data_IF_136513899043
#
_entry.id   IF_136513899043
#
_cell.length_a   1.000
_cell.length_b   1.000
_cell.length_c   1.000
_cell.angle_alpha   90.00
_cell.angle_beta   90.00
_cell.angle_gamma   90.00
#
_symmetry.space_group_name_H-M   'P 1'
#
loop_
_entity.id
_entity.type
_entity.pdbx_description
1 polymer ?
#
# COMPACT_ATOMS: atom_id res chain seq x y z
N UNK A 1 -1.05 45.91 -9.60
CA UNK A 1 -1.44 44.57 -9.86
C UNK A 1 -0.77 43.77 -10.40
N UNK A 2 0.46 42.93 -9.95
CA UNK A 2 1.22 42.23 -10.74
C UNK A 2 0.24 40.82 -10.45
N UNK A 3 -0.03 40.53 -11.77
CA UNK A 3 -1.17 38.98 -12.09
C UNK A 3 0.34 38.52 -11.52
N UNK A 4 -0.12 37.64 -10.64
CA UNK A 4 0.99 36.53 -10.81
C UNK A 4 0.87 35.08 -11.81
N UNK A 5 1.61 34.99 -12.19
CA UNK A 5 1.49 34.16 -12.83
C UNK A 5 0.62 33.05 -12.93
N UNK A 6 0.01 32.28 -13.40
CA UNK A 6 -0.82 31.11 -13.74
C UNK A 6 0.26 29.94 -13.18
N UNK A 7 -0.33 29.49 -11.53
CA UNK A 7 0.57 28.84 -11.39
C UNK A 7 0.13 27.60 -12.08
N UNK A 8 0.26 26.60 -12.50
CA UNK A 8 0.15 24.98 -13.31
C UNK A 8 -0.34 24.97 -11.83
N UNK A 9 -1.96 23.60 -11.86
CA UNK A 9 -2.17 23.15 -10.65
C UNK A 9 -1.76 22.43 -9.87
N UNK A 10 -1.59 22.34 -8.63
CA UNK A 10 -0.64 21.61 -7.70
C UNK A 10 -0.90 19.88 -7.95
N UNK A 11 0.01 19.32 -8.28
CA UNK A 11 -0.19 17.63 -8.57
C UNK A 11 0.42 17.72 -6.94
N UNK A 12 -0.23 15.87 -6.66
CA UNK A 12 -0.70 15.69 -5.60
C UNK A 12 -0.07 13.71 -4.98
N UNK A 13 0.87 13.77 -4.42
CA UNK A 13 1.06 12.11 -4.27
C UNK A 13 0.00 11.44 -3.10
N UNK A 14 -0.75 10.35 -4.14
CA UNK A 14 -1.47 9.57 -2.73
C UNK A 14 -0.84 8.08 -2.39
N UNK A 15 -0.56 7.67 -1.75
CA UNK A 15 -0.47 6.94 -1.09
C UNK A 15 -1.77 5.99 -0.77
N UNK A 16 -2.51 5.45 -1.42
CA UNK A 16 -3.82 4.71 -1.35
C UNK A 16 -3.18 3.29 -0.38
N UNK A 17 -2.79 3.41 1.02
CA UNK A 17 -2.61 2.35 1.89
C UNK A 17 -4.08 0.81 1.95
N UNK A 18 -3.72 0.03 2.54
CA UNK A 18 -5.25 -1.03 3.23
C UNK A 18 -5.12 -0.31 4.31
N UNK A 19 -4.87 0.00 5.15
CA UNK A 19 -5.15 0.31 6.64
C UNK A 19 -4.82 1.90 6.74
N UNK A 20 -4.28 2.22 5.94
CA UNK A 20 -3.83 3.81 5.94
C UNK A 20 -3.78 4.56 4.97
N UNK A 21 -3.95 5.99 4.13
CA UNK A 21 -3.50 6.50 3.79
C UNK A 21 -2.58 7.79 3.64
N UNK A 22 -2.04 8.41 2.92
CA UNK A 22 -1.51 9.68 2.93
C UNK A 22 -1.13 10.32 1.65
N UNK A 23 -0.86 12.21 2.06
CA UNK A 23 -1.66 12.49 0.82
C UNK A 23 -0.19 13.68 0.64
N UNK A 24 0.29 13.87 -0.45
CA UNK A 24 1.84 14.45 -0.06
C UNK A 24 1.72 15.67 -1.69
N UNK A 25 2.29 16.60 -1.40
CA UNK A 25 2.53 17.67 -2.37
C UNK A 25 3.62 18.28 -2.31
N UNK A 26 4.40 18.81 -3.22
CA UNK A 26 5.88 19.56 -3.28
C UNK A 26 5.64 21.16 -3.67
N UNK A 27 6.11 21.86 -2.55
CA UNK A 27 5.93 23.32 -2.51
C UNK A 27 7.61 23.62 -2.39
N UNK A 28 7.64 25.07 -3.17
CA UNK A 28 9.29 25.28 -3.19
C UNK A 28 10.48 24.57 -3.06
N UNK A 29 10.49 23.14 -3.94
CA UNK A 29 11.53 21.99 -3.67
C UNK A 29 11.58 21.07 -2.10
N UNK A 30 10.22 21.27 -1.22
CA UNK A 30 10.43 20.36 -0.55
C UNK A 30 8.89 19.51 -0.39
N UNK A 31 8.83 18.77 0.05
CA UNK A 31 7.49 18.04 0.04
C UNK A 31 6.81 17.32 1.29
N UNK A 32 6.01 18.43 1.36
CA UNK A 32 4.76 18.62 2.35
C UNK A 32 3.92 17.86 2.52
N UNK A 33 3.61 16.87 3.35
CA UNK A 33 2.57 15.74 3.73
C UNK A 33 1.54 16.51 4.42
N UNK A 34 0.09 16.42 3.84
CA UNK A 34 -1.12 16.68 4.16
C UNK A 34 -1.45 16.51 5.00
N UNK A 35 -2.01 16.91 6.51
CA UNK A 35 -3.08 16.71 7.34
C UNK A 35 -4.11 16.57 7.18
N UNK A 36 -4.68 15.87 8.03
CA UNK A 36 -6.39 15.49 7.61
C UNK A 36 -6.72 15.93 8.32
N UNK A 37 -8.00 16.30 8.58
CA UNK A 37 -9.12 16.98 9.63
C UNK A 37 -9.10 16.73 10.68
N UNK A 38 -8.58 15.29 11.21
CA UNK A 38 -8.05 15.08 13.13
C UNK A 38 -6.39 15.41 13.25
N UNK A 39 -6.01 16.25 12.38
CA UNK A 39 -4.21 16.87 12.40
C UNK A 39 -3.32 15.69 12.66
N UNK A 40 -3.41 14.33 12.01
CA UNK A 40 -2.53 13.57 11.64
C UNK A 40 -2.19 13.24 10.04
N UNK A 41 -0.98 12.82 9.87
CA UNK A 41 -0.69 12.78 8.83
C UNK A 41 -0.66 11.70 8.01
N UNK A 42 -1.10 10.44 8.33
CA UNK A 42 -1.97 9.47 7.80
C UNK A 42 -3.65 9.10 7.89
N UNK A 43 -4.46 8.93 7.12
CA UNK A 43 -5.73 9.18 7.10
C UNK A 43 -5.79 7.46 7.21
N UNK A 44 -6.82 6.16 8.08
CA UNK A 44 -7.82 5.39 7.85
C UNK A 44 -8.54 4.85 6.75
N UNK A 45 -7.73 4.15 5.96
CA UNK A 45 -8.63 3.71 5.18
C UNK A 45 -10.00 3.55 5.18
N UNK A 46 -10.80 3.97 5.79
CA UNK A 46 -12.28 3.11 6.65
C UNK A 46 -13.26 4.02 5.50
N UNK A 47 -14.22 3.35 5.23
CA UNK A 47 -15.14 4.39 4.47
C UNK A 47 -16.63 4.05 5.61
N UNK A 48 -17.74 4.81 6.45
CA UNK A 48 -18.85 4.00 6.68
C UNK A 48 -20.11 4.96 6.25
N UNK A 49 -20.98 4.75 6.01
CA UNK A 49 -22.19 5.08 5.55
C UNK A 49 -23.08 5.60 6.45
N UNK A 50 -23.75 6.68 6.68
CA UNK A 50 -24.42 6.75 7.93
C UNK A 50 -25.27 7.97 7.10
N UNK A 51 -26.61 6.96 6.45
CA UNK A 51 -27.41 7.18 5.92
C UNK A 51 -27.26 8.24 4.50
N UNK A 52 -27.32 9.18 4.28
CA UNK A 52 -26.89 9.95 3.54
C UNK A 52 -26.10 10.53 3.06
N UNK A 53 -25.14 10.44 4.20
CA UNK A 53 -23.15 11.39 4.56
C UNK A 53 -22.65 9.14 4.51
N UNK A 54 -21.55 9.58 3.57
CA UNK A 54 -20.19 9.13 3.90
C UNK A 54 -19.22 9.85 4.77
N UNK A 55 -19.19 8.92 5.86
CA UNK A 55 -17.80 9.45 6.64
C UNK A 55 -16.54 8.60 6.29
N UNK A 56 -15.23 8.92 6.10
CA UNK A 56 -14.08 8.66 5.92
C UNK A 56 -13.07 8.93 7.04
N UNK A 57 -11.73 7.90 7.48
CA UNK A 57 -10.95 8.18 8.66
C UNK A 57 -11.62 8.33 9.78
N UNK A 58 -10.98 8.88 10.36
CA UNK A 58 -11.13 8.32 12.11
C UNK A 58 -12.40 8.96 12.44
N UNK A 59 -13.76 9.36 11.44
CA UNK A 59 -14.60 9.75 11.88
C UNK A 59 -15.42 8.54 11.63
N UNK A 60 -15.15 7.73 10.71
CA UNK A 60 -15.85 6.36 9.83
C UNK A 60 -14.81 5.17 10.78
N UNK A 61 -14.15 5.27 11.76
CA UNK A 61 -13.66 4.55 12.57
C UNK A 61 -14.05 4.36 13.50
N UNK A 62 -14.47 5.86 14.29
CA UNK A 62 -15.45 6.25 15.65
C UNK A 62 -16.52 4.78 15.33
N UNK A 63 -17.27 4.92 14.55
CA UNK A 63 -18.48 4.46 13.77
C UNK A 63 -18.68 3.15 14.12
N UNK A 64 -17.36 2.20 13.45
CA UNK A 64 -16.97 1.13 13.62
C UNK A 64 -17.69 0.14 14.32
N UNK A 65 -17.83 0.53 15.81
CA UNK A 65 -18.50 0.16 17.05
C UNK A 65 -19.95 -0.38 17.07
N UNK A 66 -20.74 1.10 16.89
CA UNK A 66 -21.98 0.36 16.79
C UNK A 66 -22.34 -0.01 15.00
N UNK A 67 -21.64 -0.02 13.60
CA UNK A 67 -22.57 0.25 12.96
C UNK A 67 -21.36 -1.11 11.85
N UNK A 68 -20.16 -2.11 12.20
CA UNK A 68 -19.75 -2.87 11.26
C UNK A 68 -20.62 -3.29 9.95
N UNK A 69 -21.16 -3.59 9.95
CA UNK A 69 -21.69 -3.96 8.53
C UNK A 69 -21.76 -2.57 7.36
N UNK A 70 -22.10 -1.80 7.97
CA UNK A 70 -21.94 -0.39 7.18
C UNK A 70 -20.56 0.48 7.11
N UNK A 71 -19.46 -0.22 7.85
CA UNK A 71 -18.47 0.79 7.47
C UNK A 71 -17.27 -0.28 6.75
N UNK A 72 -16.64 -0.33 5.75
CA UNK A 72 -15.99 -0.65 5.06
C UNK A 72 -14.70 -0.12 5.17
N UNK A 73 -13.60 -1.44 5.22
CA UNK A 73 -12.48 -1.10 5.64
C UNK A 73 -11.21 -2.36 4.77
N UNK A 74 -10.22 -2.17 5.13
CA UNK A 74 -9.32 -2.84 4.06
C UNK A 74 -9.66 -3.38 2.52
N UNK A 75 -10.59 -2.51 1.61
CA UNK A 75 -10.80 -2.73 0.40
C UNK A 75 -9.93 -2.73 -0.49
N UNK A 76 -8.94 -2.30 -0.45
CA UNK A 76 -7.62 -2.68 -1.20
C UNK A 76 -6.81 -4.02 -1.22
N UNK A 77 -7.49 -4.82 -0.46
CA UNK A 77 -7.55 -6.37 -0.70
C UNK A 77 -8.67 -7.36 -1.38
N UNK A 78 -9.39 -6.68 -2.26
CA UNK A 78 -10.64 -6.70 -2.84
C UNK A 78 -10.62 -5.89 -4.42
N UNK A 79 -9.76 -4.97 -4.41
CA UNK A 79 -9.24 -4.59 -5.56
C UNK A 79 -9.31 -5.45 -6.31
N UNK A 80 -9.89 -5.42 -7.76
CA UNK A 80 -9.09 -5.83 -8.77
C UNK A 80 -9.29 -7.44 -8.94
N UNK A 81 -10.28 -7.86 -7.80
CA UNK A 81 -10.78 -9.02 -7.76
C UNK A 81 -11.71 -9.41 -8.49
N UNK A 82 -11.85 -10.66 -8.77
CA UNK A 82 -13.36 -11.98 -8.77
C UNK A 82 -13.74 -12.17 -7.18
N UNK A 83 -15.11 -12.58 -7.41
CA UNK A 83 -15.80 -12.76 -6.62
C UNK A 83 -15.38 -14.46 -6.12
N UNK A 84 -15.14 -15.02 -7.00
CA UNK A 84 -14.16 -16.80 -6.68
C UNK A 84 -12.93 -16.56 -6.34
N UNK A 85 -12.24 -15.24 -6.26
CA UNK A 85 -11.06 -15.64 -5.96
C UNK A 85 -11.52 -16.37 -4.77
N UNK A 86 -10.31 -16.88 -4.17
CA UNK A 86 -9.77 -17.68 -3.00
C UNK A 86 -9.76 -16.97 -1.70
N UNK A 87 -8.71 -15.47 -2.09
CA UNK A 87 -8.66 -14.79 -0.97
C UNK A 87 -9.55 -13.38 -0.83
N UNK A 88 -10.52 -13.56 -1.65
CA UNK A 88 -11.93 -13.13 -1.52
C UNK A 88 -12.71 -13.66 -0.47
N UNK A 89 -12.84 -15.46 -0.43
CA UNK A 89 -13.83 -16.33 -0.47
C UNK A 89 -13.25 -16.61 1.77
N UNK A 90 -12.06 -16.68 1.44
CA UNK A 90 -11.19 -17.66 2.59
C UNK A 90 -11.58 -16.66 4.04
N UNK A 91 -11.22 -15.12 3.83
CA UNK A 91 -11.45 -14.20 4.72
C UNK A 91 -13.04 -14.15 5.38
N UNK A 92 -13.04 -13.99 6.66
CA UNK A 92 -14.49 -12.85 8.05
C UNK A 92 -14.13 -11.87 7.19
N UNK A 93 -15.20 -11.26 6.42
CA UNK A 93 -15.82 -9.89 6.75
C UNK A 93 -17.12 -9.43 7.51
N UNK A 94 -16.80 -8.12 7.82
CA UNK A 94 -18.05 -7.80 8.58
C UNK A 94 -19.21 -7.55 8.11
N UNK A 95 -19.07 -7.08 6.39
CA UNK A 95 -19.89 -6.59 5.53
C UNK A 95 -19.96 -8.04 4.77
N UNK A 96 -20.84 -7.86 4.02
CA UNK A 96 -21.49 -8.97 2.77
C UNK A 96 -20.53 -8.50 1.67
N UNK A 97 -19.77 -9.73 1.08
CA UNK A 97 -19.22 -9.63 -0.19
C UNK A 97 -20.34 -10.60 -1.11
N UNK A 98 -20.33 -9.81 -2.73
CA UNK A 98 -21.27 -10.17 -3.41
C UNK A 98 -20.36 -10.15 -5.15
N UNK A 99 -21.06 -11.06 -5.27
CA UNK A 99 -20.39 -11.20 -6.99
C UNK A 99 -21.40 -10.60 -7.83
N UNK A 100 -20.61 -9.18 -8.10
CA UNK A 100 -21.41 -8.55 -9.28
C UNK A 100 -21.18 -8.44 -10.65
N UNK A 101 -20.83 -7.46 -11.20
CA UNK A 101 -21.01 -7.23 -12.74
C UNK A 101 -19.10 -8.26 -13.13
N UNK A 102 -19.09 -9.05 -13.90
CA UNK A 102 -18.07 -9.19 -15.11
C UNK A 102 -17.67 -10.64 -13.42
N UNK A 103 -18.14 -11.09 -12.65
CA UNK A 103 -17.77 -11.95 -11.77
C UNK A 103 -16.55 -11.36 -10.99
N UNK A 104 -16.71 -9.93 -10.84
CA UNK A 104 -15.93 -9.13 -9.46
C UNK A 104 -16.73 -9.14 -8.34
N UNK A 105 -15.43 -8.82 -7.47
CA UNK A 105 -15.86 -8.51 -6.19
C UNK A 105 -16.90 -6.98 -5.77
N UNK A 106 -17.94 -7.28 -5.01
CA UNK A 106 -18.69 -5.93 -4.84
C UNK A 106 -18.98 -6.25 -3.12
N UNK A 107 -19.14 -4.93 -2.58
CA UNK A 107 -19.85 -5.23 -1.24
C UNK A 107 -20.62 -4.48 -1.08
N UNK A 108 -21.65 -5.38 -0.34
CA UNK A 108 -22.92 -4.94 0.12
C UNK A 108 -22.88 -3.64 1.17
N UNK A 109 -23.35 -2.35 1.26
CA UNK A 109 -23.41 -1.69 2.36
C UNK A 109 -25.02 -0.96 2.24
N UNK A 110 -25.74 -1.16 3.33
CA UNK A 110 -27.41 -1.22 3.61
C UNK A 110 -28.07 -1.97 2.12
N UNK A 111 -28.65 -1.23 1.32
CA UNK A 111 -29.26 -1.61 0.32
C UNK A 111 -28.66 -1.69 -1.10
N UNK A 112 -27.26 -0.70 -1.07
CA UNK A 112 -26.67 -0.54 -2.29
C UNK A 112 -25.72 -1.37 -2.33
N UNK A 113 -24.97 -1.66 -3.60
CA UNK A 113 -23.74 -2.33 -3.56
C UNK A 113 -22.56 -1.27 -4.60
N UNK A 114 -21.47 -1.34 -3.88
CA UNK A 114 -20.41 -0.72 -4.24
C UNK A 114 -19.25 -2.09 -4.61
N UNK A 115 -18.51 -1.60 -6.12
CA UNK A 115 -17.19 -1.57 -6.06
C UNK A 115 -15.84 -1.69 -4.96
N UNK A 116 -15.28 -2.12 -5.33
CA UNK A 116 -14.17 -1.68 -4.56
C UNK A 116 -13.17 -0.56 -4.88
N UNK A 117 -13.64 0.26 -6.30
CA UNK A 117 -13.12 0.83 -6.83
C UNK A 117 -14.06 2.25 -6.05
N UNK A 118 -15.35 2.36 -6.15
CA UNK A 118 -16.07 2.84 -5.78
C UNK A 118 -15.76 3.70 -4.13
N UNK A 119 -15.49 2.22 -2.97
CA UNK A 119 -15.34 2.62 -2.00
C UNK A 119 -14.52 3.30 -1.73
N UNK A 120 -12.98 3.29 -2.91
CA UNK A 120 -11.67 3.57 -2.65
C UNK A 120 -11.66 4.90 -3.54
N UNK A 121 -12.69 6.01 -4.30
CA UNK A 121 -13.10 6.52 -4.84
C UNK A 121 -13.27 7.46 -3.60
N UNK A 122 -14.03 7.14 -2.18
CA UNK A 122 -14.81 7.76 -1.30
C UNK A 122 -13.20 8.21 -0.25
N UNK A 123 -12.09 7.55 -0.72
CA UNK A 123 -11.24 7.62 0.48
C UNK A 123 -10.18 8.59 -0.54
N UNK A 124 -9.94 8.33 -1.54
CA UNK A 124 -9.08 9.27 -3.03
C UNK A 124 -10.09 10.73 -2.90
N UNK A 125 -11.52 11.00 -2.70
CA UNK A 125 -12.12 12.38 -3.05
C UNK A 125 -12.09 12.72 -1.52
N UNK A 126 -11.77 12.34 -0.22
CA UNK A 126 -11.74 12.96 1.18
C UNK A 126 -10.25 13.22 1.07
N UNK A 127 -8.97 12.38 0.35
CA UNK A 127 -7.55 13.01 0.33
C UNK A 127 -7.73 14.36 -0.62
N UNK A 128 -8.24 14.13 -1.99
CA UNK A 128 -8.42 15.38 -2.57
C UNK A 128 -9.15 16.71 -1.91
N UNK A 129 -10.16 16.70 -1.11
CA UNK A 129 -10.71 17.39 -0.55
C UNK A 129 -10.07 17.96 1.01
N UNK A 130 -8.62 17.19 1.56
CA UNK A 130 -8.18 17.57 1.85
C UNK A 130 -7.02 18.60 1.81
N UNK A 131 -6.94 17.85 1.01
CA UNK A 131 -5.22 18.83 -0.09
C UNK A 131 -5.61 20.22 -0.68
N UNK A 132 -7.12 20.41 -1.47
CA UNK A 132 -7.33 21.17 -1.68
C UNK A 132 -7.93 22.55 -0.93
N UNK A 133 -8.20 22.25 0.51
CA UNK A 133 -8.00 22.90 1.33
C UNK A 133 -6.66 23.85 1.57
N UNK A 134 -5.65 22.87 1.31
CA UNK A 134 -4.30 23.44 2.11
C UNK A 134 -4.03 24.37 0.89
N UNK A 135 -4.13 23.58 -0.41
CA UNK A 135 -3.67 24.01 -2.04
C UNK A 135 -4.29 25.28 -2.18
N UNK A 136 -5.57 25.65 -1.48
CA UNK A 136 -6.47 26.56 -1.89
C UNK A 136 -6.52 26.38 -3.78
N UNK A 137 -6.60 25.74 -4.07
CA UNK A 137 -6.94 24.93 -5.47
C UNK A 137 -7.52 23.68 -5.55
N UNK A 138 -8.25 22.85 -6.49
CA UNK A 138 -8.58 22.16 -6.82
C UNK A 138 -7.59 20.75 -7.47
N UNK A 139 -7.01 20.55 -6.78
CA UNK A 139 -5.74 19.40 -7.19
C UNK A 139 -6.48 18.74 -8.59
N UNK A 140 -5.87 18.33 -9.79
CA UNK A 140 -6.11 17.65 -10.87
C UNK A 140 -5.22 16.44 -10.93
N UNK A 141 -4.18 16.67 -10.76
CA UNK A 141 -3.38 15.69 -11.30
C UNK A 141 -2.67 15.23 -10.04
N UNK A 142 -2.65 14.14 -10.29
CA UNK A 142 -1.91 12.81 -9.09
C UNK A 142 -0.93 11.60 -9.86
N UNK A 143 -0.33 11.36 -8.58
CA UNK A 143 0.45 10.04 -8.97
C UNK A 143 -0.34 9.16 -7.67
N UNK A 144 -0.79 8.02 -7.63
CA UNK A 144 -1.52 7.43 -7.04
C UNK A 144 -0.08 5.51 -6.72
N UNK A 145 -0.10 5.19 -5.63
CA UNK A 145 0.56 3.67 -5.36
C UNK A 145 -0.07 2.79 -5.03
N UNK A 146 0.87 1.77 -5.68
CA UNK A 146 -0.29 0.26 -5.29
C UNK A 146 0.85 -0.77 -4.97
N UNK A 147 0.76 -1.81 -4.22
CA UNK A 147 1.55 -2.84 -4.01
C UNK A 147 2.55 -3.36 -5.63
N UNK A 148 4.10 -3.72 -5.30
CA UNK A 148 4.57 -3.81 -6.53
C UNK A 148 4.26 -5.22 -7.12
N UNK A 149 3.80 -6.12 -6.56
CA UNK A 149 3.15 -7.32 -6.72
C UNK A 149 1.66 -7.25 -7.38
N UNK A 150 0.67 -6.13 -7.92
CA UNK A 150 -0.50 -6.06 -7.74
C UNK A 150 -0.71 -6.18 -9.66
N UNK A 151 -1.50 -6.97 -9.85
CA UNK A 151 -1.37 -7.14 -11.37
C UNK A 151 -2.03 -5.85 -11.95
N UNK A 152 -2.44 -6.26 -13.44
CA UNK A 152 -2.80 -5.26 -14.61
C UNK A 152 -4.37 -4.90 -14.29
N UNK A 153 -5.02 -5.72 -13.86
CA UNK A 153 -6.41 -5.85 -13.04
C UNK A 153 -6.74 -4.80 -12.02
N UNK A 154 -5.53 -5.01 -11.02
CA UNK A 154 -5.43 -4.40 -9.84
C UNK A 154 -5.21 -2.74 -9.75
N UNK A 155 -3.90 -2.68 -10.76
CA UNK A 155 -3.15 -1.57 -11.60
C UNK A 155 -4.38 -0.56 -11.93
N UNK A 156 -4.89 -0.97 -13.09
CA UNK A 156 -6.81 -0.17 -13.29
C UNK A 156 -7.45 0.09 -12.74
N UNK A 157 -8.22 -0.96 -11.48
CA UNK A 157 -9.10 -0.26 -11.02
C UNK A 157 -8.24 0.80 -9.41
N UNK A 158 -7.87 0.71 -9.51
CA UNK A 158 -6.74 1.88 -8.49
C UNK A 158 -6.62 3.00 -9.34
N UNK A 159 -6.70 3.21 -10.78
CA UNK A 159 -6.53 3.62 -11.88
C UNK A 159 -8.01 5.04 -11.99
N UNK A 160 -9.15 3.78 -11.92
CA UNK A 160 -10.50 4.03 -12.00
C UNK A 160 -10.74 4.54 -11.11
N UNK A 161 -10.80 4.39 -9.73
CA UNK A 161 -10.72 4.91 -8.50
C UNK A 161 -10.36 6.67 -8.41
N UNK A 162 -9.12 6.82 -8.92
CA UNK A 162 -9.09 7.80 -8.89
C UNK A 162 -9.63 8.68 -10.01
N UNK A 163 -9.75 7.99 -11.27
CA UNK A 163 -10.30 8.96 -12.48
C UNK A 163 -12.38 9.14 -11.54
N UNK A 164 -12.82 8.36 -11.10
CA UNK A 164 -13.97 8.49 -10.50
C UNK A 164 -14.02 10.00 -9.69
N UNK A 165 -13.56 10.37 -8.98
CA UNK A 165 -12.91 11.32 -7.98
C UNK A 165 -12.33 12.44 -8.81
N UNK A 166 -12.68 12.43 -10.14
CA UNK A 166 -11.86 13.72 -11.46
C UNK A 166 -10.85 14.07 -11.31
N UNK A 167 -9.59 12.89 -10.77
CA UNK A 167 -8.29 13.03 -10.66
C UNK A 167 -7.57 12.28 -12.32
N UNK A 168 -6.65 13.42 -12.63
CA UNK A 168 -6.32 12.81 -13.74
C UNK A 168 -5.11 12.06 -12.87
N UNK A 169 -4.89 10.70 -13.37
CA UNK A 169 -3.84 10.00 -12.79
C UNK A 169 -2.88 9.48 -13.72
N UNK A 170 -1.74 10.96 -13.80
CA UNK A 170 -0.70 10.83 -13.97
C UNK A 170 0.19 9.52 -14.41
N UNK A 171 0.12 8.88 -13.14
CA UNK A 171 1.20 7.48 -13.02
C UNK A 171 0.53 6.66 -11.65
N UNK A 172 0.14 5.11 -12.27
CA UNK A 172 0.04 4.10 -11.30
C UNK A 172 1.65 4.16 -10.79
N UNK A 173 2.33 4.03 -10.04
CA UNK A 173 3.71 3.64 -9.33
C UNK A 173 3.68 2.71 -8.03
N UNK A 174 4.56 1.66 -8.25
CA UNK A 174 4.81 0.70 -7.47
C UNK A 174 5.33 1.80 -5.69
N UNK A 175 4.52 1.10 -4.92
CA UNK A 175 5.04 1.56 -2.88
C UNK A 175 6.37 1.90 -2.95
N UNK A 176 7.31 0.62 -3.68
CA UNK A 176 8.43 0.11 -3.11
C UNK A 176 9.41 1.18 -3.62
N UNK A 177 8.75 1.54 -4.75
CA UNK A 177 9.59 2.79 -6.10
C UNK A 177 9.24 3.87 -5.26
N UNK A 178 8.13 4.48 -5.19
CA UNK A 178 7.95 5.83 -4.44
C UNK A 178 8.87 5.71 -3.15
N UNK A 179 8.81 4.95 -2.51
CA UNK A 179 10.07 4.87 -1.08
C UNK A 179 11.31 5.51 -1.92
N UNK A 180 11.62 4.62 -2.44
CA UNK A 180 12.89 4.67 -2.90
C UNK A 180 13.24 6.02 -3.34
N UNK A 181 12.22 6.75 -4.41
CA UNK A 181 12.33 7.86 -4.83
C UNK A 181 12.37 8.73 -3.52
N UNK A 182 11.49 8.95 -2.47
CA UNK A 182 11.74 9.71 -1.66
C UNK A 182 12.85 9.69 -0.82
N UNK A 183 14.06 8.68 -0.79
CA UNK A 183 15.12 8.39 0.13
C UNK A 183 16.13 8.93 -0.89
N UNK A 184 16.07 9.29 -1.59
CA UNK A 184 17.07 9.59 -3.06
C UNK A 184 17.21 10.70 -2.92
N UNK A 185 17.05 11.57 -2.36
CA UNK A 185 17.48 13.50 -2.21
C UNK A 185 18.42 13.72 -1.40
N UNK A 186 18.75 12.95 -0.82
CA UNK A 186 19.87 12.90 0.52
C UNK A 186 21.32 12.19 0.09
N UNK A 187 21.43 11.25 -1.42
CA UNK A 187 22.23 10.42 -1.41
C UNK A 187 23.19 11.21 -2.56
N UNK A 188 24.33 11.04 -2.48
CA UNK A 188 25.42 11.91 -3.09
C UNK A 188 26.04 11.03 -4.20
N UNK A 189 25.89 9.33 -3.40
CA UNK A 189 27.03 8.14 -4.26
C UNK A 189 26.54 8.21 -5.50
N UNK A 190 27.65 7.66 -6.60
CA UNK A 190 27.26 7.81 -8.32
C UNK A 190 26.01 6.45 -8.41
N UNK A 191 26.10 5.30 -7.39
CA UNK A 191 25.43 4.30 -8.08
C UNK A 191 24.75 3.41 -6.18
N UNK A 192 23.91 4.12 -6.11
CA UNK A 192 23.21 3.39 -4.88
C UNK A 192 22.15 2.14 -4.90
N UNK A 193 22.48 0.76 -4.33
CA UNK A 193 21.45 0.22 -4.20
C UNK A 193 20.84 0.06 -3.07
N UNK A 194 19.59 -0.29 -2.86
CA UNK A 194 18.67 -0.09 -1.91
C UNK A 194 17.80 -1.61 -2.24
N UNK A 195 17.29 -2.19 -1.31
CA UNK A 195 16.09 -3.08 -0.74
C UNK A 195 15.44 -2.92 0.19
N UNK A 196 13.82 -2.27 -0.66
CA UNK A 196 12.90 -1.44 -0.03
C UNK A 196 12.31 -3.32 0.62
N UNK A 197 12.40 -2.71 1.73
CA UNK A 197 11.11 -4.03 2.38
C UNK A 197 9.81 -2.96 3.09
N UNK A 198 8.76 -3.27 2.19
CA UNK A 198 7.45 -2.69 2.58
C UNK A 198 6.69 -4.15 2.85
N UNK A 199 6.19 -3.53 4.57
CA UNK A 199 5.70 -4.60 5.68
C UNK A 199 4.15 -3.35 5.78
N UNK A 200 3.21 -3.54 4.97
CA UNK A 200 2.23 -2.43 4.98
C UNK A 200 0.91 -3.41 6.28
N UNK A 201 -0.29 -2.93 6.17
CA UNK A 201 -1.12 -3.26 6.94
C UNK A 201 -2.21 -4.77 6.33
N UNK A 202 -1.93 -5.09 4.76
CA UNK A 202 -2.11 -5.71 4.08
C UNK A 202 -1.43 -6.53 2.93
N UNK A 203 -0.37 -6.21 2.70
CA UNK A 203 0.36 -6.37 1.75
C UNK A 203 2.11 -6.36 2.33
N UNK A 204 2.65 -7.64 1.57
CA UNK A 204 4.02 -7.29 1.87
C UNK A 204 5.22 -7.17 0.02
N UNK A 205 5.71 -6.12 0.22
CA UNK A 205 6.46 -5.99 -1.23
C UNK A 205 8.02 -6.21 -0.98
N UNK A 206 8.63 -6.77 -1.96
CA UNK A 206 10.32 -6.63 -1.93
C UNK A 206 10.67 -6.25 -2.93
N UNK A 207 11.56 -4.69 -2.94
CA UNK A 207 12.26 -4.31 -4.09
C UNK A 207 13.37 -4.18 -3.96
N UNK A 208 13.94 -4.59 -5.23
CA UNK A 208 15.48 -4.14 -5.27
C UNK A 208 15.98 -2.90 -6.72
N UNK A 209 15.79 -1.51 -5.83
CA UNK A 209 16.02 -0.60 -6.47
C UNK A 209 17.88 0.36 -6.59
N UNK A 210 18.00 0.33 -8.00
CA UNK A 210 19.25 1.08 -8.14
C UNK A 210 18.95 2.18 -8.53
N UNK A 211 19.78 3.17 -7.75
CA UNK A 211 19.80 4.42 -8.19
C UNK A 211 20.94 5.16 -8.52
N UNK A 212 20.68 6.08 -9.79
CA UNK A 212 22.11 6.37 -10.76
C UNK A 212 21.65 8.14 -10.95
N UNK A 213 21.71 8.85 -9.93
CA UNK A 213 21.83 10.33 -10.55
C UNK A 213 20.30 10.26 -10.32
N UNK A 214 19.53 10.90 -11.62
CA UNK A 214 18.36 11.02 -11.49
C UNK A 214 17.34 9.58 -12.13
N UNK A 215 18.20 8.50 -12.47
CA UNK A 215 17.57 7.52 -13.25
C UNK A 215 17.58 6.83 -11.39
N UNK A 216 15.99 5.83 -11.81
CA UNK A 216 15.63 5.05 -10.89
C UNK A 216 15.58 3.87 -11.32
N UNK A 217 16.21 2.35 -11.21
CA UNK A 217 16.23 1.11 -11.94
C UNK A 217 15.49 0.49 -10.79
N UNK A 218 14.67 -0.48 -11.19
CA UNK A 218 14.20 -1.81 -10.50
C UNK A 218 14.27 -2.60 -10.48
N UNK A 219 15.42 -3.62 -10.24
CA UNK A 219 16.34 -4.16 -10.76
C UNK A 219 15.50 -5.94 -10.64
N UNK A 220 15.18 -6.38 -9.35
CA UNK A 220 14.13 -7.46 -9.10
C UNK A 220 12.60 -6.64 -8.18
N UNK A 221 11.50 -7.19 -8.14
CA UNK A 221 10.59 -7.08 -7.13
C UNK A 221 10.10 -8.99 -7.02
N UNK A 222 9.32 -8.67 -5.92
CA UNK A 222 8.19 -9.80 -5.72
C UNK A 222 7.43 -9.25 -4.31
N UNK A 223 6.15 -10.10 -4.40
CA UNK A 223 5.64 -9.70 -2.80
C UNK A 223 4.64 -10.71 -2.52
N UNK A 224 3.54 -10.58 -1.23
CA UNK A 224 2.64 -11.84 -0.84
C UNK A 224 1.54 -10.69 -0.90
N UNK A 225 0.37 -10.47 -1.52
CA UNK A 225 -0.86 -9.74 -1.33
C UNK A 225 -1.65 -10.14 -0.37
N UNK A 226 -1.43 -11.41 0.57
CA UNK A 226 -1.92 -12.13 1.50
C UNK A 226 -1.50 -11.89 2.59
N UNK A 227 -0.39 -11.08 2.94
CA UNK A 227 0.62 -10.92 4.05
C UNK A 227 0.85 -9.78 4.52
N UNK A 228 0.62 -9.24 5.46
CA UNK A 228 0.72 -7.57 6.24
C UNK A 228 0.20 -7.82 7.80
N UNK A 229 0.00 -6.57 8.34
CA UNK A 229 -0.11 -6.56 9.39
C UNK A 229 -1.42 -6.94 10.31
N UNK A 230 -2.70 -7.10 9.25
CA UNK A 230 -3.56 -7.54 9.60
C UNK A 230 -3.59 -9.17 9.89
N UNK A 231 -2.82 -9.96 9.10
CA UNK A 231 -2.63 -11.58 9.62
C UNK A 231 -1.73 -11.84 10.70
N UNK A 232 -1.07 -10.92 11.12
CA UNK A 232 -0.68 -10.71 12.55
C UNK A 232 -1.39 -10.42 14.15
N UNK A 233 -2.77 -9.94 13.31
CA UNK A 233 -3.36 -9.36 14.21
C UNK A 233 -4.63 -10.82 14.38
N UNK A 234 -4.62 -11.76 13.47
CA UNK A 234 -5.18 -12.52 12.84
C UNK A 234 -4.89 -13.52 13.90
N UNK A 235 -3.19 -13.89 13.83
CA UNK A 235 -2.86 -15.37 15.06
C UNK A 235 -2.73 -14.56 16.58
N UNK A 236 -2.76 -13.40 16.67
CA UNK A 236 -3.03 -12.76 18.19
C UNK A 236 -4.83 -12.64 18.65
N UNK A 237 -5.41 -12.55 17.21
CA UNK A 237 -6.96 -12.96 17.90
C UNK A 237 -7.89 -14.62 17.90
N UNK A 238 -6.81 -15.59 17.36
CA UNK A 238 -6.88 -16.77 17.53
C UNK A 238 -6.93 -17.24 19.12
N UNK A 239 -5.47 -16.76 19.16
CA UNK A 239 -4.80 -17.05 20.50
C UNK A 239 -5.94 -16.33 21.90
N UNK A 240 -6.25 -15.00 21.65
CA UNK A 240 -7.00 -14.68 22.60
C UNK A 240 -8.41 -14.92 22.42
N UNK A 241 -8.97 -15.56 21.67
CA UNK A 241 -10.40 -16.54 21.82
C UNK A 241 -10.11 -17.64 22.09
N UNK A 242 -9.04 -18.16 22.28
CA UNK A 242 -8.89 -19.67 22.94
C UNK A 242 -8.48 -19.22 24.94
N UNK A 243 -7.90 -18.52 24.75
CA UNK A 243 -7.24 -17.97 26.52
C UNK A 243 -9.10 -17.28 26.70
N UNK A 244 -9.74 -16.49 26.33
CA UNK A 244 -11.31 -15.99 26.79
C UNK A 244 -12.33 -17.66 27.07
N UNK A 245 -12.31 -18.49 26.18
CA UNK A 245 -12.78 -19.66 26.41
C UNK A 245 -12.26 -20.10 27.49
N UNK A 246 -11.08 -20.31 27.90
CA UNK A 246 -10.60 -21.14 28.97
C UNK A 246 -10.94 -20.38 30.27
N UNK A 247 -11.26 -19.25 30.37
CA UNK A 247 -11.52 -18.39 31.10
C UNK A 247 -12.99 -18.62 31.68
N UNK A 248 -13.73 -19.40 30.39
CA UNK A 248 -14.92 -19.40 30.62
C UNK A 248 -15.89 -18.42 29.73
N UNK A 249 -15.53 -17.51 28.98
CA UNK A 249 -15.56 -16.57 28.33
C UNK A 249 -16.28 -16.85 26.82
N UNK A 250 -17.28 -16.97 26.27
CA UNK A 250 -17.65 -17.88 24.92
C UNK A 250 -18.03 -16.85 24.11
N UNK A 251 -16.64 -16.57 23.10
CA UNK A 251 -17.00 -15.63 22.40
C UNK A 251 -17.22 -16.46 20.59
N UNK A 252 -18.33 -16.53 20.25
CA UNK A 252 -18.98 -17.65 18.82
C UNK A 252 -18.84 -16.64 17.68
N UNK A 253 -19.02 -15.15 17.82
CA UNK A 253 -18.77 -14.75 16.64
C UNK A 253 -18.06 -13.54 16.58
N UNK A 254 -17.43 -13.18 15.15
CA UNK A 254 -16.59 -12.10 15.25
C UNK A 254 -16.37 -11.02 16.20
N UNK A 255 -15.77 -11.14 16.93
CA UNK A 255 -15.90 -9.92 17.74
C UNK A 255 -15.07 -8.53 17.71
N UNK A 256 -14.97 -7.46 16.65
CA UNK A 256 -14.76 -6.80 16.28
C UNK A 256 -13.82 -5.51 17.07
N UNK A 257 -14.30 -5.60 18.30
CA UNK A 257 -13.73 -4.61 19.88
C UNK A 257 -12.90 -5.45 20.11
N UNK A 258 -12.91 -6.99 20.21
CA UNK A 258 -11.28 -7.81 20.31
C UNK A 258 -10.47 -7.67 19.56
N UNK A 259 -11.04 -7.67 18.39
CA UNK A 259 -10.11 -7.39 16.94
C UNK A 259 -9.25 -6.25 16.96
N UNK A 260 -9.48 -4.90 17.52
CA UNK A 260 -9.16 -4.00 17.59
C UNK A 260 -8.17 -3.59 18.58
N UNK A 261 -8.30 -4.39 19.97
CA UNK A 261 -7.88 -4.72 20.99
C UNK A 261 -6.38 -5.59 20.79
N UNK A 262 -6.38 -6.51 19.63
CA UNK A 262 -5.21 -7.41 18.98
C UNK A 262 -4.25 -7.03 18.51
N UNK A 263 -4.91 -5.92 17.66
CA UNK A 263 -4.03 -4.82 16.75
C UNK A 263 -3.33 -3.90 17.75
N UNK A 264 -4.46 -3.69 18.85
CA UNK A 264 -3.38 -2.38 19.72
C UNK A 264 -1.73 -3.35 20.58
N UNK A 265 -2.29 -4.23 20.84
CA UNK A 265 -1.17 -5.00 21.51
C UNK A 265 -0.41 -5.84 20.89
N UNK A 266 -0.64 -5.90 19.51
CA UNK A 266 0.49 -6.10 18.76
C UNK A 266 1.34 -4.72 18.30
N UNK A 267 0.38 -3.20 18.52
CA UNK A 267 1.53 -2.24 18.21
C UNK A 267 2.61 -1.86 19.97
N UNK A 268 1.48 -2.04 20.86
CA UNK A 268 2.44 -1.91 22.19
C UNK A 268 3.24 -2.95 22.45
N UNK A 269 3.53 -4.09 21.73
CA UNK A 269 4.43 -5.26 21.88
C UNK A 269 5.95 -4.74 21.11
N UNK A 270 5.81 -4.03 19.63
CA UNK A 270 6.69 -3.34 19.15
C UNK A 270 7.58 -2.92 20.50
N UNK A 271 7.08 -2.42 21.22
CA UNK A 271 7.86 -1.36 22.67
C UNK A 271 7.85 -1.96 23.72
N UNK A 272 7.32 -3.03 23.94
CA UNK A 272 7.07 -3.44 25.28
C UNK A 272 7.35 -4.99 24.98
N UNK A 273 7.69 -5.64 26.70
CA UNK A 273 7.23 -6.96 26.56
C UNK A 273 6.48 -8.23 26.66
N UNK A 274 5.39 -6.83 27.10
CA UNK A 274 4.38 -7.92 27.41
C UNK A 274 3.07 -6.82 27.08
N UNK A 275 1.79 -7.06 26.47
CA UNK A 275 0.34 -6.07 26.69
C UNK A 275 -0.89 -6.80 27.21
N UNK A 276 -1.55 -6.28 27.91
CA UNK A 276 -2.72 -6.42 28.37
C UNK A 276 -3.83 -6.21 27.25
N UNK A 277 -4.38 -7.93 26.48
CA UNK A 277 -5.79 -8.04 25.74
C UNK A 277 -6.84 -7.70 26.93
N UNK A 278 -7.88 -7.11 26.71
CA UNK A 278 -9.09 -6.79 27.66
C UNK A 278 -10.30 -6.85 27.13
N UNK A 279 -11.26 -7.65 27.14
CA UNK A 279 -12.19 -7.86 26.36
C UNK A 279 -13.64 -6.79 27.12
N UNK A 280 -13.87 -5.55 25.91
CA UNK A 280 -14.39 -4.47 26.47
C UNK A 280 -15.92 -4.40 27.41
N UNK A 281 -16.69 -5.88 26.56
CA UNK A 281 -17.59 -6.44 26.75
C UNK A 281 -17.87 -7.47 28.27
N UNK A 282 -16.91 -7.94 28.59
CA UNK A 282 -17.25 -9.26 29.72
C UNK A 282 -16.27 -8.22 30.51
N UNK A 283 -16.40 -6.97 31.07
CA UNK A 283 -16.33 -6.55 32.33
C UNK A 283 -14.47 -6.05 32.84
N UNK A 284 -14.00 -6.14 31.40
CA UNK A 284 -12.71 -5.84 31.44
C UNK A 284 -11.39 -6.84 31.83
N UNK A 285 -12.40 -8.60 31.72
CA UNK A 285 -11.54 -9.63 31.70
C UNK A 285 -10.31 -9.45 30.79
N UNK A 286 -9.31 -10.01 31.02
CA UNK A 286 -7.87 -10.10 30.33
C UNK A 286 -7.01 -10.73 30.42
N UNK A 287 -6.28 -10.92 29.57
CA UNK A 287 -4.62 -11.54 29.95
C UNK A 287 -3.60 -10.74 29.26
N UNK A 288 -2.26 -11.11 30.00
CA UNK A 288 -1.18 -10.29 29.11
C UNK A 288 -0.68 -11.20 28.13
N UNK A 289 -0.69 -10.52 26.83
CA UNK A 289 0.27 -11.21 25.72
C UNK A 289 1.67 -10.62 25.90
N UNK A 290 2.67 -12.33 26.21
CA UNK A 290 4.04 -11.56 25.90
C UNK A 290 4.50 -11.19 24.31
N UNK A 291 5.87 -10.41 24.44
CA UNK A 291 6.38 -10.52 23.40
C UNK A 291 6.95 -12.03 22.39
N UNK A 292 7.60 -12.83 23.52
CA UNK A 292 7.63 -14.13 23.31
C UNK A 292 6.63 -14.75 22.47
N UNK A 293 5.33 -14.55 23.26
CA UNK A 293 4.19 -15.75 22.23
C UNK A 293 3.91 -15.07 21.39
N UNK A 294 3.75 -13.56 21.24
CA UNK A 294 3.83 -13.09 19.86
C UNK A 294 4.65 -13.55 18.81
N UNK A 295 6.16 -13.71 19.18
CA UNK A 295 6.80 -14.40 17.84
C UNK A 295 6.78 -15.48 17.97
N UNK A 296 6.36 -16.48 18.95
CA UNK A 296 5.83 -18.08 18.47
C UNK A 296 4.45 -18.17 17.44
N UNK A 297 3.58 -17.09 17.54
CA UNK A 297 1.85 -17.17 16.88
C UNK A 297 2.62 -17.12 15.30
N UNK A 298 3.49 -16.19 15.80
CA UNK A 298 3.55 -15.38 14.16
C UNK A 298 5.01 -15.24 13.34
N UNK A 299 5.95 -16.58 14.21
CA UNK A 299 7.02 -16.99 13.26
C UNK A 299 7.01 -17.34 11.86
N UNK A 300 5.93 -18.27 11.15
CA UNK A 300 5.64 -18.39 10.23
C UNK A 300 5.71 -17.21 8.78
N UNK A 301 5.13 -16.17 9.45
CA UNK A 301 4.71 -14.91 8.90
C UNK A 301 6.27 -14.20 8.47
N UNK A 302 6.84 -14.39 9.66
CA UNK A 302 8.13 -13.32 9.23
C UNK A 302 8.93 -14.55 8.40
N UNK A 303 9.13 -16.00 8.70
CA UNK A 303 10.16 -16.28 7.63
C UNK A 303 9.54 -16.24 6.23
N UNK A 304 8.39 -16.31 5.92
CA UNK A 304 7.74 -15.80 4.52
C UNK A 304 8.52 -14.42 3.90
N UNK A 305 8.32 -13.67 5.05
CA UNK A 305 8.90 -12.22 4.38
C UNK A 305 10.44 -12.45 4.26
N UNK A 306 10.64 -12.83 4.95
CA UNK A 306 12.65 -12.82 5.11
C UNK A 306 12.78 -14.10 3.95
N UNK A 307 11.99 -15.48 3.61
CA UNK A 307 12.54 -16.21 2.36
C UNK A 307 12.19 -15.17 1.10
N UNK A 308 11.20 -14.58 0.76
CA UNK A 308 10.78 -13.72 -0.30
C UNK A 308 12.02 -12.75 -0.30
N UNK A 309 12.17 -11.67 0.58
CA UNK A 309 13.44 -11.20 0.65
C UNK A 309 14.91 -11.63 -0.04
N UNK A 310 15.36 -12.86 0.33
CA UNK A 310 16.26 -14.07 -0.17
C UNK A 310 16.40 -13.71 -1.52
N UNK A 311 14.97 -14.51 -1.59
CA UNK A 311 14.58 -14.36 -3.17
C UNK A 311 14.41 -13.69 -3.95
N UNK A 312 14.09 -11.90 -3.90
CA UNK A 312 14.44 -11.17 -4.79
C UNK A 312 15.93 -10.46 -4.87
N UNK A 313 16.69 -10.91 -3.97
CA UNK A 313 18.32 -10.44 -4.00
C UNK A 313 18.91 -11.54 -4.97
N UNK A 314 18.72 -12.84 -5.01
CA UNK A 314 18.93 -13.62 -6.33
C UNK A 314 18.31 -13.54 -7.63
N UNK A 315 17.19 -13.13 -7.82
CA UNK A 315 16.14 -12.82 -8.63
C UNK A 315 17.05 -11.38 -9.22
N UNK A 316 17.69 -10.28 -8.49
CA UNK A 316 18.30 -9.22 -9.39
C UNK A 316 19.48 -9.46 -9.75
N UNK A 317 20.20 -10.40 -9.15
CA UNK A 317 21.95 -11.08 -9.82
C UNK A 317 22.66 -10.24 -8.97
N UNK A 318 22.53 -10.00 -7.70
CA UNK A 318 23.81 -9.14 -6.69
C UNK A 318 24.31 -9.68 -6.17
N UNK A 319 25.36 -9.27 -5.74
CA UNK A 319 26.06 -10.34 -4.82
C UNK A 319 25.31 -8.99 -3.37
N UNK A 320 25.45 -9.94 -1.94
CA UNK A 320 25.22 -9.14 -0.88
C UNK A 320 25.60 -8.01 -0.47
N UNK A 321 27.12 -7.88 -0.82
CA UNK A 321 28.47 -6.82 -0.57
C UNK A 321 28.23 -5.69 -1.43
N UNK A 322 27.50 -5.78 -2.85
CA UNK A 322 26.93 -4.60 -3.49
C UNK A 322 25.77 -3.80 -3.40
N UNK A 323 24.82 -4.35 -2.12
CA UNK A 323 23.67 -3.85 -1.44
C UNK A 323 23.87 -2.52 -0.78
N UNK A 324 23.83 -1.42 -0.85
CA UNK A 324 24.19 -0.40 0.06
C UNK A 324 23.76 -0.36 1.68
N UNK A 325 22.21 0.10 1.28
CA UNK A 325 21.25 -0.30 2.28
C UNK A 325 20.07 -1.22 2.17
N UNK A 326 19.25 -1.46 3.19
CA UNK A 326 17.53 -1.73 3.48
C UNK A 326 17.03 -0.58 4.20
N UNK A 327 15.79 -0.67 3.13
CA UNK A 327 14.96 0.86 3.26
C UNK A 327 13.62 0.22 3.98
N UNK A 328 13.33 0.25 5.54
CA UNK A 328 12.07 -0.04 5.80
C UNK A 328 10.78 0.70 5.67
N UNK A 329 9.86 0.01 5.03
CA UNK A 329 8.78 0.94 4.42
C UNK A 329 7.59 -0.14 5.34
N UNK A 330 6.21 0.96 5.71
CA UNK A 330 4.88 0.69 5.80
C UNK A 330 4.87 -0.04 7.80
N UNK A 331 3.85 0.81 8.39
CA UNK A 331 4.13 0.11 9.61
C UNK A 331 4.62 -1.07 10.39
N UNK A 332 4.35 -2.07 9.65
CA UNK A 332 4.23 -3.00 10.06
C UNK A 332 5.84 -3.58 10.31
N UNK A 333 6.86 -2.93 9.61
CA UNK A 333 7.85 -3.25 9.89
C UNK A 333 8.77 -2.30 11.44
N UNK A 334 7.45 -1.99 12.02
CA UNK A 334 7.77 -1.17 13.52
C UNK A 334 7.38 -2.52 14.37
N UNK A 335 7.49 -3.93 13.86
CA UNK A 335 7.68 -5.07 14.55
C UNK A 335 8.84 -5.43 14.95
N UNK A 336 9.50 -5.66 16.28
CA UNK A 336 11.14 -5.42 16.38
C UNK A 336 11.63 -6.65 15.99
N UNK A 337 11.18 -7.98 15.91
CA UNK A 337 11.70 -9.02 15.37
C UNK A 337 11.77 -8.92 13.40
N UNK A 338 11.43 -8.00 13.00
CA UNK A 338 11.83 -7.61 11.46
C UNK A 338 12.68 -6.99 11.48
N UNK A 339 13.45 -5.98 12.41
CA UNK A 339 15.14 -5.45 11.93
C UNK A 339 15.74 -6.59 12.65
N UNK A 340 15.29 -7.24 13.86
CA UNK A 340 16.42 -8.61 14.20
C UNK A 340 16.28 -8.94 13.02
N UNK A 341 16.07 -10.16 12.39
CA UNK A 341 16.35 -11.00 11.76
C UNK A 341 16.41 -10.82 10.25
N UNK A 342 16.29 -9.55 9.80
CA UNK A 342 16.99 -8.99 9.31
C UNK A 342 18.51 -8.52 8.99
N UNK A 343 18.97 -8.17 10.18
CA UNK A 343 20.68 -7.84 11.02
C UNK A 343 21.28 -9.45 10.56
N UNK A 344 20.38 -10.16 11.49
CA UNK A 344 20.85 -11.61 11.58
C UNK A 344 21.13 -12.11 10.18
N UNK A 345 20.41 -11.93 9.32
CA UNK A 345 20.84 -12.40 7.62
C UNK A 345 21.66 -11.48 6.85
N UNK A 346 21.36 -10.21 6.95
CA UNK A 346 22.31 -9.17 5.90
C UNK A 346 23.43 -8.47 7.05
N UNK A 347 24.22 -9.05 7.61
CA UNK A 347 24.71 -8.84 8.43
C UNK A 347 25.61 -7.10 8.01
N UNK A 348 25.57 -7.33 6.95
CA UNK A 348 27.04 -6.20 6.02
C UNK A 348 26.33 -4.95 5.71
N UNK A 349 24.89 -5.11 5.40
CA UNK A 349 24.15 -4.09 4.81
C UNK A 349 23.60 -3.08 5.73
N UNK A 350 23.55 -1.95 5.72
CA UNK A 350 23.54 -1.18 6.75
C UNK A 350 21.33 -1.04 6.52
N UNK A 351 20.21 -0.81 8.18
CA UNK A 351 19.13 -0.64 8.19
C UNK A 351 18.80 0.52 8.46
N UNK A 352 18.50 1.82 7.33
CA UNK A 352 17.92 2.55 7.01
C UNK A 352 17.02 3.19 8.72
N UNK A 353 17.24 4.41 9.92
CA UNK A 353 16.63 4.30 10.67
C UNK A 353 15.79 5.74 11.10
N UNK A 354 16.50 6.93 10.35
CA UNK A 354 16.08 8.09 9.99
C UNK A 354 15.05 8.14 9.40
N UNK A 355 14.09 7.53 8.84
CA UNK A 355 12.88 7.47 8.10
C UNK A 355 11.45 7.21 9.08
N UNK A 356 10.47 7.97 8.66
CA UNK A 356 9.06 7.54 8.78
C UNK A 356 8.63 6.47 7.64
N UNK A 357 8.10 5.37 7.84
CA UNK A 357 8.07 4.29 6.95
C UNK A 357 6.82 4.36 6.59
N UNK A 358 5.80 5.11 7.32
CA UNK A 358 4.66 5.13 6.95
C UNK A 358 4.25 6.52 5.76
N UNK A 359 5.44 7.78 5.59
CA UNK A 359 5.06 8.78 4.92
C UNK A 359 5.97 8.69 3.71
N UNK A 360 6.90 7.22 3.55
CA UNK A 360 7.80 7.47 2.50
C UNK A 360 7.78 7.47 1.34
N UNK A 361 5.89 6.73 0.85
CA UNK A 361 5.69 6.33 -0.43
C UNK A 361 4.77 7.51 -0.57
N UNK A 362 4.28 8.25 0.43
CA UNK A 362 3.42 9.31 -0.26
C UNK A 362 4.36 10.34 -0.80
N UNK A 363 5.61 11.02 -0.23
CA UNK A 363 6.53 11.78 -0.02
C UNK A 363 7.56 11.72 -1.63
N UNK A 364 7.61 10.29 -2.23
CA UNK A 364 7.68 9.63 -3.17
C UNK A 364 7.10 9.88 -4.61
N UNK A 365 5.81 9.65 -4.24
CA UNK A 365 4.41 10.07 -5.20
C UNK A 365 4.14 11.59 -5.15
N UNK A 366 4.61 11.94 -4.34
CA UNK A 366 4.56 13.82 -4.97
C UNK A 366 5.62 14.00 -5.64
N UNK A 367 6.94 14.03 -4.85
CA UNK A 367 7.85 14.08 -5.72
C UNK A 367 7.80 13.77 -7.70
N UNK A 368 7.67 12.48 -7.88
CA UNK A 368 6.83 12.06 -9.11
C UNK A 368 6.05 12.73 -9.66
N UNK A 369 5.04 12.63 -8.95
CA UNK A 369 3.91 13.65 -9.18
C UNK A 369 4.38 15.23 -9.78
N UNK A 370 4.83 16.15 -8.94
CA UNK A 370 5.75 17.15 -9.21
C UNK A 370 6.46 17.15 -10.96
N UNK A 371 7.42 16.11 -10.88
CA UNK A 371 8.16 15.85 -12.09
C UNK A 371 7.24 15.46 -13.01
N UNK A 372 6.22 14.64 -13.43
CA UNK A 372 5.66 14.68 -14.16
C UNK A 372 5.11 15.75 -14.51
N UNK A 373 4.13 16.35 -13.66
CA UNK A 373 3.27 17.65 -14.47
C UNK A 373 4.37 18.60 -14.66
N UNK A 374 5.73 18.86 -14.28
CA UNK A 374 6.82 20.34 -15.25
C UNK A 374 6.93 19.47 -16.08
N UNK A 375 6.73 18.08 -16.71
CA UNK A 375 7.00 17.02 -18.11
C UNK A 375 6.16 17.22 -19.08
N UNK A 376 4.74 17.65 -18.60
CA UNK A 376 3.70 17.75 -19.46
C UNK A 376 3.31 19.18 -19.51
N UNK A 377 2.93 19.58 -21.04
CA UNK A 377 3.01 20.96 -21.30
C UNK A 377 1.35 20.82 -20.61
N UNK A 378 1.12 21.65 -20.96
CA UNK A 378 -0.88 22.56 -20.38
C UNK A 378 -1.26 22.54 -21.27
N UNK A 379 -2.71 21.28 -21.07
CA UNK A 379 -3.76 21.48 -22.20
C UNK A 379 -4.24 22.98 -22.67
N UNK A 380 -4.02 23.93 -21.78
CA UNK A 380 -4.61 24.97 -21.88
C UNK A 380 -3.54 26.40 -22.27
N UNK A 381 -2.40 26.20 -22.37
CA UNK A 381 -1.02 26.60 -22.64
C UNK A 381 0.24 25.81 -23.15
N UNK A 382 0.12 25.59 -24.33
CA UNK A 382 1.16 24.83 -24.77
C UNK A 382 2.51 25.18 -24.83
N UNK A 383 3.07 26.89 -24.38
CA UNK A 383 3.71 27.50 -24.54
C UNK A 383 4.66 27.77 -23.15
N UNK A 384 4.15 27.36 -21.53
CA UNK A 384 4.37 27.75 -20.39
C UNK A 384 5.17 26.40 -20.22
N UNK A 385 6.79 26.96 -20.65
CA UNK A 385 7.68 26.11 -19.52
C UNK A 385 7.19 25.60 -17.93
N UNK A 386 7.01 24.97 -17.69
CA UNK A 386 7.21 24.66 -15.81
C UNK A 386 8.41 24.39 -15.90
N UNK A 387 9.31 24.37 -16.08
CA UNK A 387 10.86 24.13 -15.54
C UNK A 387 11.23 25.33 -14.55
N UNK A 388 11.07 25.29 -13.62
CA UNK A 388 11.97 25.95 -12.77
C UNK A 388 13.06 24.36 -11.74
N UNK A 389 14.18 24.59 -11.99
CA UNK A 389 15.40 23.82 -11.90
C UNK A 389 15.12 23.46 -10.20
N UNK A 390 14.82 23.63 -9.48
CA UNK A 390 14.86 23.49 -8.10
C UNK A 390 14.58 21.91 -7.61
N UNK A 391 13.78 21.28 -8.31
CA UNK A 391 13.71 19.93 -8.65
C UNK A 391 14.10 18.56 -9.67
N UNK A 392 14.83 18.00 -9.91
CA UNK A 392 15.69 17.00 -10.72
C UNK A 392 14.27 16.18 -11.10
N UNK A 393 13.89 15.70 -12.56
CA UNK A 393 13.52 15.11 -12.98
C UNK A 393 13.37 13.91 -12.91
N UNK A 394 12.67 12.74 -12.32
CA UNK A 394 12.60 11.81 -12.48
C UNK A 394 12.68 10.96 -13.22
N UNK A 395 13.39 10.02 -13.72
CA UNK A 395 13.57 8.95 -14.38
C UNK A 395 13.56 7.53 -14.04
N UNK A 396 12.22 6.44 -14.15
CA UNK A 396 11.92 5.69 -13.58
C UNK A 396 12.04 4.27 -14.51
N UNK A 397 12.59 3.60 -14.37
CA UNK A 397 12.68 1.79 -15.17
C UNK A 397 12.09 0.79 -14.69
N UNK A 398 10.66 0.66 -14.70
CA UNK A 398 10.17 -0.56 -13.74
C UNK A 398 10.11 -1.59 -13.85
N UNK A 399 9.85 -2.62 -13.54
CA UNK A 399 9.79 -4.29 -14.17
C UNK A 399 8.70 -4.76 -13.90
N UNK A 400 8.13 -5.88 -14.91
CA UNK A 400 6.73 -6.45 -14.53
C UNK A 400 7.10 -7.80 -13.66
N UNK A 401 6.24 -7.71 -12.35
CA UNK A 401 6.26 -8.63 -10.99
C UNK A 401 6.14 -9.42 -11.40
N UNK A 402 4.93 -9.94 -12.51
CA UNK A 402 4.82 -11.63 -12.65
C UNK A 402 4.86 -11.46 -14.19
N UNK A 403 5.06 -12.68 -14.74
CA UNK A 403 5.30 -13.44 -15.96
C UNK A 403 3.76 -12.95 -16.58
N UNK A 404 3.80 -12.95 -17.90
CA UNK A 404 2.97 -12.64 -18.93
C UNK A 404 2.68 -13.66 -19.64
N UNK A 405 1.93 -14.61 -19.98
CA UNK A 405 1.72 -15.54 -21.05
C UNK A 405 0.48 -16.20 -21.67
N UNK A 406 0.48 -17.12 -22.08
CA UNK A 406 -0.55 -17.24 -23.27
C UNK A 406 -0.70 -18.70 -22.56
N UNK A 407 -2.33 -18.90 -22.77
CA UNK A 407 -2.23 -20.43 -22.37
C UNK A 407 -2.86 -21.29 -23.83
N UNK A 408 -2.25 -22.51 -23.60
CA UNK A 408 -2.35 -23.24 -24.66
C UNK A 408 -3.00 -24.60 -24.28
N UNK A 409 -3.56 -25.29 -25.64
CA UNK A 409 -4.34 -26.48 -25.35
C UNK A 409 -4.16 -27.15 -23.89
N UNK A 410 -5.01 -27.30 -23.61
CA UNK A 410 -5.04 -28.47 -21.90
C UNK A 410 -4.56 -27.10 -21.27
N UNK A 411 -3.70 -27.56 -19.76
CA UNK A 411 -3.67 -26.97 -18.94
C UNK A 411 -2.12 -26.61 -19.32
N UNK A 412 -1.74 -26.34 -20.24
CA UNK A 412 -0.14 -25.37 -20.32
C UNK A 412 0.23 -24.04 -21.06
N UNK A 413 0.67 -23.29 -20.23
CA UNK A 413 1.12 -22.03 -20.31
C UNK A 413 2.43 -21.74 -20.89
N UNK A 414 2.29 -20.91 -21.79
CA UNK A 414 3.67 -20.48 -22.56
C UNK A 414 4.00 -19.07 -21.71
N UNK A 415 4.82 -18.47 -20.96
CA UNK A 415 5.48 -17.52 -20.72
C UNK A 415 6.37 -16.75 -22.03
N UNK A 416 5.62 -15.40 -22.36
CA UNK A 416 6.21 -14.54 -23.37
C UNK A 416 7.32 -13.39 -23.28
N UNK A 417 6.80 -12.82 -21.90
CA UNK A 417 7.37 -12.19 -21.01
C UNK A 417 7.81 -12.50 -19.35
N UNK A 418 8.45 -12.79 -19.28
CA UNK A 418 9.44 -13.34 -18.21
C UNK A 418 9.34 -12.22 -16.71
N UNK A 419 8.79 -12.59 -15.71
CA UNK A 419 9.06 -11.83 -14.55
C UNK A 419 10.29 -10.75 -14.43
N UNK A 420 10.03 -9.44 -14.13
CA UNK A 420 11.34 -8.89 -14.04
C UNK A 420 11.63 -8.18 -15.26
N UNK A 421 11.38 -8.45 -16.25
CA UNK A 421 11.31 -7.79 -17.41
C UNK A 421 10.86 -5.96 -17.08
N UNK A 422 11.82 -5.04 -17.87
CA UNK A 422 11.51 -3.91 -17.91
C UNK A 422 10.97 -3.60 -18.37
N UNK A 423 10.07 -2.39 -18.00
CA UNK A 423 8.74 -1.55 -18.64
C UNK A 423 9.45 -0.22 -19.05
N UNK A 424 8.90 0.31 -20.21
CA UNK A 424 7.49 -0.38 -21.02
C UNK A 424 8.58 -1.49 -21.88
N UNK A 425 7.96 -2.78 -21.92
CA UNK A 425 8.38 -3.31 -23.02
C UNK A 425 7.57 -3.99 -23.91
N UNK A 426 7.56 -4.58 -25.44
CA UNK A 426 6.77 -5.02 -26.46
C UNK A 426 7.61 -6.71 -26.73
N UNK A 427 6.59 -7.73 -26.78
CA UNK A 427 6.93 -8.62 -27.83
C UNK A 427 5.78 -9.14 -28.40
N UNK A 428 6.16 -10.36 -29.63
CA UNK A 428 5.04 -10.62 -30.68
C UNK A 428 5.46 -12.01 -30.70
N UNK A 429 4.41 -12.50 -30.88
CA UNK A 429 4.01 -13.90 -31.04
C UNK A 429 3.15 -13.97 -32.46
N UNK A 430 3.88 -15.05 -33.07
CA UNK A 430 3.01 -15.03 -34.60
C UNK A 430 2.01 -16.34 -33.96
N UNK A 431 0.85 -16.64 -34.14
CA UNK A 431 -0.46 -17.94 -33.88
C UNK A 431 -0.88 -17.93 -35.53
N UNK A 432 -1.42 -18.75 -35.29
CA UNK A 432 -2.35 -19.88 -36.88
C UNK A 432 -3.26 -20.49 -36.24
N UNK A 433 -4.37 -20.32 -37.04
CA UNK A 433 -5.56 -21.29 -36.40
C UNK A 433 -5.47 -22.07 -37.42
N UNK A 434 -5.54 -23.33 -37.16
CA UNK A 434 -6.00 -24.70 -38.32
C UNK A 434 -7.81 -24.39 -37.86
N UNK A 435 -7.93 -24.05 -39.01
CA UNK A 435 -9.22 -24.33 -39.47
C UNK A 435 -9.61 -25.75 -40.07
N UNK A 436 -10.19 -26.57 -39.04
CA UNK A 436 -10.43 -27.83 -38.92
C UNK A 436 -12.32 -27.72 -39.99
#
# INVERSE_FOLDING_TARGET
FSLSPLMASPAIGIDLGTTFSAVSYVENGEVIVIHNNAGHEITPSVVHFDKDIVLVGEEAVKKRRHGAMNTVFNIKRLMGRRHDDILVQQRKWPFEILRGANDRASVRVDAETYTPEQISAFILNYLKRIARKVLLEDPVDAVITVPANFTNAQREATRDAGRMVGLNVLQIVNEPTAAAIAFSEQNNEPIWRVLVFDLGGGTFDVSIVEIEGKNRKVLATDGLTTLGGIDFDERIYDEAIARFHEMGIKITEVDWTLVEACENAKKALSKRNSARISHPHYGGAGFDLTYSTFIELTEDLLEQTLSLTEKVLADAGLDEDLMDEILLVGGSTRIRRIREMLVDRFPSINIRDDIEPELAVAKGAAILADSLARSWPDPSDPFLSRSDDSFPAVSLIDVTPHPLGMTLDGDKCKILIPKNTRCPFKTYQYCTQCIQ
#
